data_IF_663476640317
#
_entry.id   IF_663476640317
#
_cell.length_a   1.000
_cell.length_b   1.000
_cell.length_c   1.000
_cell.angle_alpha   90.00
_cell.angle_beta   90.00
_cell.angle_gamma   90.00
#
_symmetry.space_group_name_H-M   'P 1'
#
loop_
_entity.id
_entity.type
_entity.pdbx_description
1 polymer ?
#
# COMPACT_ATOMS: atom_id res chain seq x y z
N UNK A 1 -41.78 33.74 -26.57
CA UNK A 1 -41.84 32.35 -25.24
C UNK A 1 -41.01 31.29 -26.02
N UNK A 2 -39.94 31.59 -25.60
CA UNK A 2 -38.36 30.91 -26.26
C UNK A 2 -37.80 30.74 -25.19
N UNK A 3 -37.56 31.55 -24.33
CA UNK A 3 -36.30 32.05 -23.48
C UNK A 3 -36.23 31.01 -21.92
N UNK A 4 -37.40 30.88 -21.38
CA UNK A 4 -37.38 30.00 -20.23
C UNK A 4 -37.45 28.87 -20.18
N UNK A 5 -37.97 27.62 -20.95
CA UNK A 5 -37.35 26.72 -21.59
C UNK A 5 -35.84 26.00 -21.30
N UNK A 6 -35.44 27.12 -21.42
CA UNK A 6 -33.63 26.85 -21.51
C UNK A 6 -32.80 26.74 -20.49
N UNK A 7 -33.08 27.70 -19.71
CA UNK A 7 -33.13 27.59 -18.17
C UNK A 7 -32.93 26.52 -17.44
N UNK A 8 -34.30 25.95 -17.34
CA UNK A 8 -34.77 25.04 -16.65
C UNK A 8 -33.94 23.86 -16.65
N UNK A 9 -33.50 23.40 -18.14
CA UNK A 9 -32.77 22.18 -18.55
C UNK A 9 -31.66 22.13 -18.18
N UNK A 10 -30.69 23.40 -18.00
CA UNK A 10 -29.51 23.53 -17.70
C UNK A 10 -29.28 23.56 -15.96
N UNK A 11 -30.15 24.16 -14.70
CA UNK A 11 -30.36 23.72 -13.62
C UNK A 11 -30.48 22.14 -13.39
N UNK A 12 -31.43 21.66 -14.41
CA UNK A 12 -31.46 20.03 -14.18
C UNK A 12 -30.26 18.96 -13.96
N UNK A 13 -29.83 19.07 -15.01
CA UNK A 13 -28.73 18.60 -15.56
C UNK A 13 -27.36 19.20 -14.54
N UNK A 14 -27.46 19.74 -13.96
CA UNK A 14 -26.09 20.28 -13.04
C UNK A 14 -26.80 19.84 -11.50
N UNK A 15 -28.06 19.62 -11.23
CA UNK A 15 -28.01 18.68 -10.23
C UNK A 15 -27.63 17.51 -10.18
N UNK A 16 -28.03 16.52 -11.56
CA UNK A 16 -27.97 15.20 -11.28
C UNK A 16 -26.49 14.95 -11.43
N UNK A 17 -25.26 16.12 -11.85
CA UNK A 17 -24.13 15.75 -11.86
C UNK A 17 -23.27 16.40 -10.25
N UNK A 18 -23.83 17.09 -9.56
CA UNK A 18 -23.20 17.02 -8.09
C UNK A 18 -24.28 15.30 -6.99
N UNK A 19 -25.20 15.27 -7.80
CA UNK A 19 -25.85 14.10 -7.08
C UNK A 19 -24.80 12.49 -7.68
N UNK A 20 -24.41 12.30 -8.77
CA UNK A 20 -23.44 11.49 -9.02
C UNK A 20 -22.27 11.64 -8.73
N UNK A 21 -21.48 12.56 -8.16
CA UNK A 21 -20.39 13.00 -7.90
C UNK A 21 -20.36 12.74 -6.00
N UNK A 22 -21.41 12.62 -5.46
CA UNK A 22 -21.74 12.67 -3.99
C UNK A 22 -22.28 11.00 -3.60
N UNK A 23 -22.71 10.70 -4.59
CA UNK A 23 -22.56 9.68 -4.79
C UNK A 23 -21.73 8.19 -4.94
N UNK A 24 -20.42 8.37 -5.15
CA UNK A 24 -19.23 7.70 -5.82
C UNK A 24 -18.72 7.85 -4.08
N UNK A 25 -19.00 8.41 -2.74
CA UNK A 25 -18.43 8.54 -1.67
C UNK A 25 -18.30 7.37 -0.79
N UNK A 26 -19.60 6.69 -0.85
CA UNK A 26 -20.60 6.21 0.30
C UNK A 26 -20.93 4.72 0.26
N UNK A 27 -20.28 4.24 -0.79
CA UNK A 27 -19.86 2.61 -1.23
C UNK A 27 -18.34 2.27 -0.70
N UNK A 28 -17.80 2.87 0.21
CA UNK A 28 -16.24 1.74 0.57
C UNK A 28 -16.93 1.06 1.82
N UNK A 29 -17.44 0.01 1.23
CA UNK A 29 -17.75 -1.37 1.70
C UNK A 29 -16.33 -1.69 2.62
N UNK A 30 -15.99 -2.03 3.76
CA UNK A 30 -15.03 -2.24 4.67
C UNK A 30 -14.27 -3.50 4.19
N UNK A 31 -14.68 -4.61 3.50
CA UNK A 31 -13.89 -5.59 2.53
C UNK A 31 -13.15 -5.12 1.31
N UNK A 32 -13.44 -3.70 0.72
CA UNK A 32 -12.44 -3.62 -0.56
C UNK A 32 -10.94 -2.96 -0.56
N UNK A 33 -10.60 -2.67 0.64
CA UNK A 33 -9.48 -2.30 0.90
C UNK A 33 -8.35 -3.13 0.41
N UNK A 34 -7.38 -2.42 -0.32
CA UNK A 34 -6.07 -2.96 -0.78
C UNK A 34 -5.63 -3.74 0.28
N UNK A 35 -4.82 -4.96 -0.12
CA UNK A 35 -4.30 -6.00 0.99
C UNK A 35 -3.15 -5.85 0.57
N UNK A 36 -2.52 -5.69 1.61
CA UNK A 36 -0.55 -5.59 1.65
C UNK A 36 -0.24 -6.66 1.90
N UNK A 37 0.42 -7.98 1.09
CA UNK A 37 0.95 -8.86 1.70
C UNK A 37 2.61 -8.93 1.47
N UNK A 38 3.19 -9.16 3.05
CA UNK A 38 4.68 -9.24 2.96
C UNK A 38 5.29 -10.99 2.98
N UNK A 39 5.89 -11.21 2.20
CA UNK A 39 6.91 -12.54 2.20
C UNK A 39 8.06 -12.23 2.29
N UNK A 40 8.74 -13.25 3.24
CA UNK A 40 10.37 -12.93 3.49
C UNK A 40 10.73 -13.91 2.13
N UNK A 41 10.21 -15.10 1.81
CA UNK A 41 10.62 -16.32 0.92
C UNK A 41 9.65 -16.56 -0.64
N UNK A 42 10.79 -16.63 -1.49
CA UNK A 42 9.77 -17.12 -2.96
C UNK A 42 9.26 -18.19 -2.64
N UNK A 43 7.95 -18.87 -1.92
CA UNK A 43 7.34 -19.82 -2.33
C UNK A 43 6.56 -19.73 -3.72
N UNK A 44 6.58 -20.13 -5.01
CA UNK A 44 6.02 -20.37 -5.78
C UNK A 44 4.84 -21.42 -4.85
N UNK A 45 3.98 -21.22 -4.51
CA UNK A 45 2.85 -22.51 -4.74
C UNK A 45 2.61 -22.91 -5.50
N UNK A 46 3.61 -23.97 -5.99
CA UNK A 46 2.54 -24.76 -6.56
C UNK A 46 1.75 -26.07 -5.91
N UNK A 47 -0.07 -25.92 -6.13
CA UNK A 47 -0.77 -26.88 -5.53
C UNK A 47 -0.39 -28.24 -6.03
N UNK A 48 0.43 -28.99 -5.65
CA UNK A 48 0.41 -30.83 -5.78
C UNK A 48 0.68 -31.28 -4.10
N UNK A 49 0.01 -32.05 -3.85
CA UNK A 49 -0.10 -33.17 -2.96
C UNK A 49 0.98 -33.11 -1.57
N UNK A 50 0.25 -33.62 -0.81
CA UNK A 50 0.71 -34.58 0.66
C UNK A 50 2.09 -34.82 0.64
N UNK A 51 3.02 -34.67 1.56
CA UNK A 51 3.83 -35.17 2.56
C UNK A 51 4.28 -34.33 3.85
N UNK A 52 3.63 -34.87 5.12
CA UNK A 52 4.21 -34.60 6.10
C UNK A 52 5.85 -34.68 6.42
N UNK A 53 6.77 -33.51 6.78
CA UNK A 53 7.44 -33.99 7.92
C UNK A 53 8.21 -33.04 8.62
N UNK A 54 8.01 -32.71 9.76
CA UNK A 54 9.49 -32.16 10.58
C UNK A 54 9.02 -30.69 11.17
N UNK A 55 8.48 -30.59 12.30
CA UNK A 55 8.68 -29.78 12.90
C UNK A 55 10.07 -28.17 13.08
N UNK A 56 10.22 -27.53 13.11
CA UNK A 56 10.59 -26.20 13.20
C UNK A 56 9.82 -24.73 14.33
N UNK A 57 8.92 -25.04 15.45
CA UNK A 57 8.29 -23.86 15.96
C UNK A 57 8.65 -23.00 16.12
N UNK A 58 8.72 -21.57 15.31
CA UNK A 58 9.04 -20.34 15.51
C UNK A 58 7.20 -19.70 15.35
N UNK A 59 6.43 -20.06 16.35
CA UNK A 59 5.43 -19.05 16.28
C UNK A 59 5.43 -17.85 16.38
N UNK A 60 5.34 -16.92 14.47
CA UNK A 60 4.25 -15.66 14.88
C UNK A 60 3.47 -15.44 14.05
N UNK A 61 2.35 -15.46 15.14
CA UNK A 61 1.00 -15.53 14.27
C UNK A 61 1.24 -14.86 13.18
N UNK A 62 1.04 -15.82 11.90
CA UNK A 62 0.84 -15.57 10.58
C UNK A 62 -0.76 -14.86 10.54
N UNK A 63 -1.49 -13.81 10.55
CA UNK A 63 -2.76 -13.38 10.21
C UNK A 63 -2.73 -14.01 9.11
N UNK A 64 -3.80 -15.13 9.11
CA UNK A 64 -4.77 -15.46 8.21
C UNK A 64 -4.84 -14.61 6.49
N UNK A 65 -4.71 -15.08 5.43
CA UNK A 65 -5.23 -14.47 4.03
C UNK A 65 -6.32 -13.73 4.34
N UNK A 66 -6.93 -12.71 3.66
CA UNK A 66 -8.41 -12.58 3.40
C UNK A 66 -9.04 -13.53 2.80
N UNK A 67 -10.37 -13.76 3.00
CA UNK A 67 -11.09 -15.08 2.55
C UNK A 67 -11.61 -14.93 1.01
N UNK A 68 -10.89 -13.63 0.12
CA UNK A 68 -11.12 -13.34 -1.17
C UNK A 68 -10.18 -12.44 -1.93
N UNK A 69 -9.31 -13.55 -2.30
CA UNK A 69 -7.91 -13.20 -3.00
C UNK A 69 -8.09 -12.43 -4.25
N UNK A 70 -8.75 -13.10 -5.29
CA UNK A 70 -9.09 -13.09 -6.51
C UNK A 70 -9.67 -11.81 -7.00
N UNK A 71 -10.61 -11.00 -6.22
CA UNK A 71 -11.08 -9.74 -6.90
C UNK A 71 -10.81 -8.93 -6.46
N UNK A 72 -9.54 -8.42 -5.63
CA UNK A 72 -9.39 -7.05 -4.37
C UNK A 72 -7.80 -6.62 -5.39
N UNK A 73 -7.86 -5.31 -5.28
CA UNK A 73 -6.41 -4.94 -5.83
C UNK A 73 -5.21 -5.27 -4.41
N UNK A 74 -4.24 -5.44 -5.16
CA UNK A 74 -3.18 -6.04 -4.06
C UNK A 74 -1.96 -5.74 -4.28
N UNK A 75 -1.13 -5.72 -3.02
CA UNK A 75 0.60 -5.18 -3.45
C UNK A 75 1.05 -6.57 -2.94
N UNK A 76 1.73 -7.38 -3.28
CA UNK A 76 2.37 -8.14 -3.15
C UNK A 76 4.01 -7.69 -2.63
N UNK A 77 4.87 -7.71 -1.49
CA UNK A 77 6.00 -7.43 -1.43
C UNK A 77 6.97 -8.69 -0.42
N UNK A 78 7.82 -8.95 -1.82
CA UNK A 78 8.94 -10.10 -1.33
C UNK A 78 10.21 -9.23 -0.66
N UNK A 79 10.28 -9.46 0.45
CA UNK A 79 11.33 -8.79 0.82
C UNK A 79 12.63 -9.38 0.60
N UNK A 80 12.83 -10.76 0.20
CA UNK A 80 14.22 -11.43 -0.23
C UNK A 80 14.40 -11.04 -1.79
N UNK A 81 13.34 -10.80 -2.52
CA UNK A 81 14.14 -10.37 -3.94
C UNK A 81 13.96 -8.86 -3.51
N UNK A 82 13.47 -8.02 -2.78
CA UNK A 82 13.14 -6.46 -2.72
C UNK A 82 12.39 -6.16 -3.89
N UNK A 83 11.27 -6.79 -4.15
CA UNK A 83 10.29 -6.66 -5.11
C UNK A 83 9.17 -5.97 -4.62
N UNK A 84 8.45 -5.04 -5.50
CA UNK A 84 6.87 -4.79 -4.45
C UNK A 84 6.44 -4.95 -6.27
N UNK A 85 5.19 -6.00 -6.03
CA UNK A 85 4.10 -6.23 -7.06
C UNK A 85 2.93 -5.76 -7.21
N UNK A 86 2.14 -5.18 -7.56
CA UNK A 86 0.87 -4.61 -7.73
C UNK A 86 0.32 -5.84 -8.65
N UNK A 87 -1.60 -6.38 -7.96
CA UNK A 87 -2.34 -7.21 -9.09
C UNK A 87 -3.77 -5.93 -8.59
N UNK A 88 -4.10 -6.42 -9.94
CA UNK A 88 -5.97 -5.91 -9.68
C UNK A 88 -6.34 -7.44 -10.39
N UNK A 89 -6.87 -7.56 -9.31
CA UNK A 89 -7.58 -9.21 -8.86
C UNK A 89 -6.32 -10.09 -9.49
N UNK A 90 -6.58 -10.97 -10.45
CA UNK A 90 -5.20 -11.72 -10.44
C UNK A 90 -4.21 -11.68 -11.40
N UNK A 91 -4.69 -10.35 -12.32
CA UNK A 91 -3.61 -9.72 -12.95
C UNK A 91 -2.27 -8.90 -12.81
N UNK A 92 -1.15 -9.71 -12.38
CA UNK A 92 -0.08 -8.60 -12.29
C UNK A 92 0.03 -7.74 -13.34
N UNK A 93 -0.22 -5.97 -12.71
CA UNK A 93 0.06 -4.93 -13.65
C UNK A 93 1.29 -4.12 -13.54
N UNK A 94 2.39 -3.98 -12.47
CA UNK A 94 3.72 -3.61 -12.28
C UNK A 94 4.40 -4.32 -11.35
N UNK A 95 5.49 -4.07 -11.49
CA UNK A 95 6.51 -4.48 -10.63
C UNK A 95 7.78 -3.08 -10.68
N UNK A 96 7.99 -2.78 -9.06
CA UNK A 96 9.03 -2.18 -8.85
C UNK A 96 9.69 -2.83 -8.02
N UNK A 97 11.54 -2.11 -7.90
CA UNK A 97 12.22 -2.25 -6.83
C UNK A 97 12.14 -1.44 -5.85
N UNK A 98 11.96 -2.19 -4.28
CA UNK A 98 11.88 -1.58 -3.34
C UNK A 98 13.38 -1.54 -2.29
N UNK A 99 13.56 -0.65 -1.37
CA UNK A 99 14.72 -0.94 -0.14
C UNK A 99 13.35 -1.62 1.18
N UNK A 100 13.83 -2.25 1.74
CA UNK A 100 13.17 -2.88 2.62
C UNK A 100 13.85 -2.86 3.65
N UNK A 101 13.60 -2.69 5.37
CA UNK A 101 14.07 -3.27 6.57
C UNK A 101 15.53 -3.60 6.61
N UNK A 102 16.30 -3.24 7.55
CA UNK A 102 17.38 -4.01 7.94
C UNK A 102 17.16 -5.54 8.41
N UNK A 103 18.50 -6.20 8.17
CA UNK A 103 18.51 -7.79 8.97
C UNK A 103 17.96 -7.21 10.77
N UNK A 104 18.23 -6.27 11.54
CA UNK A 104 18.15 -5.84 12.64
C UNK A 104 16.68 -5.76 12.69
N UNK A 105 16.33 -4.84 11.93
CA UNK A 105 14.88 -3.80 12.11
C UNK A 105 14.08 -4.55 10.81
N UNK A 106 13.45 -5.90 10.09
CA UNK A 106 13.15 -6.28 9.45
C UNK A 106 12.01 -5.88 9.18
N UNK A 107 11.16 -5.83 7.53
CA UNK A 107 10.20 -5.74 7.32
C UNK A 107 9.34 -6.43 7.82
N UNK A 108 8.16 -6.62 8.57
CA UNK A 108 7.45 -8.04 9.08
C UNK A 108 6.64 -8.35 8.22
N UNK A 109 6.98 -9.93 8.44
CA UNK A 109 5.92 -10.45 7.05
C UNK A 109 4.44 -10.52 7.44
N UNK A 110 3.95 -10.98 6.78
CA UNK A 110 1.76 -11.33 7.00
C UNK A 110 1.34 -10.38 6.19
N UNK A 111 -0.25 -10.15 6.19
CA UNK A 111 -0.99 -9.68 5.46
C UNK A 111 -1.57 -8.45 5.65
N UNK A 112 -1.68 -7.54 5.80
CA UNK A 112 -2.11 -6.37 6.23
C UNK A 112 -3.02 -5.49 5.47
N UNK A 113 -3.74 -5.01 5.64
CA UNK A 113 -4.42 -3.78 5.15
C UNK A 113 -4.30 -2.40 4.78
N UNK A 114 -4.34 -1.79 3.62
CA UNK A 114 -3.93 -0.07 3.61
C UNK A 114 -5.43 0.62 4.78
N UNK A 115 -3.96 0.95 5.49
CA UNK A 115 -5.24 2.19 6.81
C UNK A 115 -4.69 3.49 6.55
N UNK A 116 -3.63 4.16 5.89
CA UNK A 116 -3.73 5.54 5.44
C UNK A 116 -3.15 5.92 4.39
N UNK A 117 -3.60 6.66 3.48
CA UNK A 117 -3.18 7.58 2.33
C UNK A 117 -2.54 8.96 2.20
N UNK A 118 -1.16 9.32 2.15
CA UNK A 118 -0.92 10.88 2.84
C UNK A 118 -0.15 11.18 1.43
N UNK A 119 -0.50 12.41 0.97
CA UNK A 119 -0.02 12.82 -0.06
C UNK A 119 1.03 14.20 0.85
N UNK A 120 2.42 14.57 0.72
CA UNK A 120 3.30 15.55 1.34
C UNK A 120 3.29 15.41 2.61
N UNK A 121 3.37 13.78 3.31
CA UNK A 121 3.75 13.53 4.93
C UNK A 121 4.71 14.40 5.32
N UNK A 122 4.19 15.01 6.51
CA UNK A 122 5.61 15.42 7.18
C UNK A 122 6.42 13.94 8.22
N UNK A 123 7.49 14.37 7.72
CA UNK A 123 8.21 13.19 8.89
C UNK A 123 8.43 13.55 10.21
N UNK A 124 8.51 13.00 11.28
CA UNK A 124 8.29 12.64 12.68
C UNK A 124 9.51 11.73 13.27
N UNK A 125 10.50 12.27 13.80
CA UNK A 125 11.58 11.26 14.11
C UNK A 125 10.74 9.93 15.03
N UNK A 126 11.05 9.29 15.32
CA UNK A 126 10.51 8.07 16.00
C UNK A 126 10.96 7.68 17.33
N UNK A 127 12.25 8.22 17.87
CA UNK A 127 13.07 8.79 18.64
C UNK A 127 12.87 10.11 19.40
N UNK A 128 12.17 11.30 18.84
CA UNK A 128 12.39 12.29 18.76
C UNK A 128 11.25 13.54 18.44
N UNK A 129 9.94 13.21 19.07
CA UNK A 129 8.56 13.71 18.10
C UNK A 129 8.92 15.68 17.73
N UNK A 130 9.66 15.84 18.18
CA UNK A 130 10.32 17.73 18.22
C UNK A 130 10.91 17.42 17.29
N UNK A 131 11.70 16.30 16.70
CA UNK A 131 12.61 16.57 15.20
C UNK A 131 11.36 15.91 14.39
N UNK A 132 10.97 17.33 13.20
CA UNK A 132 9.91 17.09 12.20
C UNK A 132 10.75 17.48 11.12
N UNK A 133 10.37 17.29 10.54
CA UNK A 133 11.10 17.45 8.74
C UNK A 133 9.28 17.81 7.94
N UNK A 134 8.94 18.72 7.25
CA UNK A 134 8.12 19.10 6.74
C UNK A 134 7.84 18.05 5.86
N UNK A 135 7.15 18.09 4.29
CA UNK A 135 7.50 17.34 3.49
C UNK A 135 8.17 18.33 2.23
N UNK A 136 9.33 17.77 1.47
CA UNK A 136 10.00 18.39 0.30
C UNK A 136 10.77 17.62 0.18
N UNK A 137 12.23 17.91 -0.73
CA UNK A 137 13.32 16.98 -1.08
C UNK A 137 13.87 15.97 -0.20
N UNK A 138 13.97 17.18 0.95
CA UNK A 138 15.28 16.75 2.58
C UNK A 138 13.98 15.25 3.08
N UNK A 139 12.81 15.40 2.97
CA UNK A 139 12.09 14.68 3.63
C UNK A 139 12.16 13.01 2.99
N UNK A 140 12.58 12.43 4.27
CA UNK A 140 12.74 10.90 4.29
C UNK A 140 11.94 9.78 3.69
N UNK A 141 10.36 10.39 3.76
CA UNK A 141 9.20 9.72 3.49
C UNK A 141 8.95 10.06 1.79
N UNK A 142 9.97 11.02 1.13
CA UNK A 142 9.33 11.48 0.26
C UNK A 142 7.64 12.16 0.63
N UNK A 143 7.21 12.04 -0.88
CA UNK A 143 6.10 13.04 -1.40
C UNK A 143 5.19 12.28 -1.56
N UNK A 144 4.74 10.80 -0.77
CA UNK A 144 3.91 9.87 -0.28
C UNK A 144 4.08 8.71 0.61
N UNK A 145 2.86 8.51 1.25
CA UNK A 145 2.57 7.46 2.76
C UNK A 145 1.62 6.61 2.43
N UNK A 146 2.04 5.33 2.56
CA UNK A 146 0.97 3.99 2.74
C UNK A 146 1.18 3.32 3.98
N UNK A 147 0.13 3.83 4.52
CA UNK A 147 0.17 3.16 5.90
C UNK A 147 -0.32 1.60 6.10
N UNK A 148 0.25 1.07 6.71
CA UNK A 148 -0.57 -0.57 6.37
C UNK A 148 -0.22 -1.36 7.80
N UNK A 149 0.41 -0.64 9.20
CA UNK A 149 0.73 -0.99 10.08
C UNK A 149 0.99 -0.02 10.95
N UNK A 150 0.58 0.57 12.15
CA UNK A 150 0.51 1.35 12.64
C UNK A 150 1.72 2.44 11.91
N UNK A 151 2.49 2.43 12.75
CA UNK A 151 4.10 3.47 12.23
C UNK A 151 4.80 2.71 11.18
N UNK A 152 4.07 1.50 10.15
CA UNK A 152 4.75 0.68 9.04
C UNK A 152 4.30 1.30 7.58
N UNK A 153 5.22 1.57 6.80
CA UNK A 153 4.59 1.98 5.69
C UNK A 153 4.81 1.85 4.52
N UNK A 154 4.71 1.99 3.14
CA UNK A 154 5.53 2.31 1.98
C UNK A 154 5.64 3.37 1.68
N UNK A 155 6.97 4.30 1.20
CA UNK A 155 6.34 5.58 1.22
C UNK A 155 7.83 5.71 -0.25
N UNK A 156 7.87 7.12 -0.51
CA UNK A 156 8.85 7.43 -1.28
C UNK A 156 10.23 7.79 -0.23
N UNK A 157 11.35 8.33 -1.02
CA UNK A 157 12.45 8.44 -0.49
C UNK A 157 13.40 9.47 -0.78
N UNK A 158 13.94 10.53 -0.49
CA UNK A 158 15.21 11.60 -0.32
C UNK A 158 16.59 10.72 -0.87
N UNK A 159 16.31 9.42 -0.65
CA UNK A 159 17.77 8.33 -0.98
C UNK A 159 17.13 7.49 -1.60
N UNK A 160 16.98 8.06 -3.32
CA UNK A 160 17.01 6.33 -4.41
C UNK A 160 18.08 5.92 -4.45
N UNK A 161 19.01 5.54 -4.08
CA UNK A 161 20.29 5.08 -3.89
C UNK A 161 19.89 3.79 -2.93
N UNK A 162 19.21 3.73 -1.97
CA UNK A 162 18.77 3.05 -1.14
C UNK A 162 17.54 1.70 -1.69
N UNK A 163 16.69 1.81 -2.74
CA UNK A 163 15.80 1.16 -3.36
C UNK A 163 16.71 0.07 -3.82
N UNK A 164 15.82 -1.23 -3.48
CA UNK A 164 16.64 -2.73 -3.68
C UNK A 164 18.19 -3.12 -2.59
N UNK A 165 17.83 -2.28 -1.60
CA UNK A 165 18.56 -2.86 -0.10
C UNK A 165 17.65 -3.27 1.10
N UNK A 166 18.38 -3.86 1.85
CA UNK A 166 18.39 -3.66 3.14
C UNK A 166 18.46 -2.30 4.12
N UNK A 167 17.65 -1.53 4.26
CA UNK A 167 18.24 -0.15 4.36
C UNK A 167 17.13 0.58 5.32
N UNK A 168 16.10 0.32 5.97
CA UNK A 168 15.44 0.72 6.21
C UNK A 168 14.47 0.55 7.80
N UNK A 169 13.99 0.92 8.67
CA UNK A 169 13.70 0.69 10.04
C UNK A 169 12.14 0.22 9.70
N UNK A 170 12.17 -1.19 9.27
CA UNK A 170 10.86 -1.64 9.11
C UNK A 170 9.74 -1.53 7.84
N UNK A 171 10.03 -0.24 7.26
CA UNK A 171 9.29 0.78 5.96
C UNK A 171 10.05 -0.17 4.54
N UNK A 172 8.66 0.19 3.79
CA UNK A 172 9.07 0.16 2.35
C UNK A 172 9.84 1.24 1.64
N UNK A 173 10.51 1.14 1.16
CA UNK A 173 10.96 2.67 0.25
C UNK A 173 11.03 2.19 -0.96
N UNK A 174 10.37 2.87 -2.09
CA UNK A 174 10.37 3.30 -2.85
C UNK A 174 11.09 4.31 -3.63
N UNK A 175 11.04 4.51 -4.91
CA UNK A 175 11.49 5.75 -5.74
C UNK A 175 9.97 6.97 -5.62
N UNK A 176 10.74 7.97 -6.08
CA UNK A 176 9.48 9.15 -6.08
C UNK A 176 8.16 8.83 -7.24
N UNK A 177 9.39 8.54 -8.01
CA UNK A 177 8.11 7.93 -9.21
C UNK A 177 7.22 6.71 -9.76
N UNK A 178 7.66 5.93 -8.78
CA UNK A 178 7.10 4.70 -8.65
C UNK A 178 6.28 4.52 -7.21
N UNK A 179 5.76 5.38 -6.51
CA UNK A 179 5.02 5.54 -4.97
C UNK A 179 3.60 6.10 -5.24
#
# INVERSE_FOLDING_TARGET
MGRVKKAAIVLAILSILTDVVAARDEIINNNDKPVVTIQKTGMISVEKGTETVGDHSDNEAVNEPPENKDMTDRILINTASRILTLYRGKEKTAMYPVGVGKVSTPTPSGYYSIETKEMNPEWIDPEDTENRIASGPGNPLGYRWIGFSGTYGIHGTNRPESVGGYVSNRCVRMREQDV
#
